data_IF_588900890417
#
_entry.id   IF_588900890417
#
_cell.length_a   1.000
_cell.length_b   1.000
_cell.length_c   1.000
_cell.angle_alpha   90.00
_cell.angle_beta   90.00
_cell.angle_gamma   90.00
#
_symmetry.space_group_name_H-M   'P 1'
#
loop_
_entity.id
_entity.type
_entity.pdbx_description
1 polymer ?
#
# COMPACT_ATOMS: atom_id res chain seq x y z
N UNK A 1 24.90 10.54 -11.61
CA UNK A 1 24.67 10.32 -10.19
C UNK A 1 24.93 8.62 -10.31
N UNK A 2 25.60 8.17 -9.55
CA UNK A 2 25.58 6.80 -9.69
C UNK A 2 24.74 6.24 -8.80
N UNK A 3 23.64 5.56 -8.89
CA UNK A 3 22.77 4.44 -7.40
C UNK A 3 23.53 3.98 -7.04
N UNK A 4 24.07 3.77 -5.64
CA UNK A 4 24.75 3.33 -4.42
C UNK A 4 23.48 2.62 -4.23
N UNK A 5 24.54 1.14 -4.23
CA UNK A 5 23.62 -0.44 -4.16
C UNK A 5 23.88 -0.38 -2.35
N UNK A 6 22.59 -0.06 -1.86
CA UNK A 6 22.37 -0.37 0.02
C UNK A 6 22.33 -2.25 -0.43
N UNK A 7 23.28 -2.86 -0.17
CA UNK A 7 22.86 -3.98 0.23
C UNK A 7 22.00 -4.17 1.56
N UNK A 8 21.30 -5.61 1.30
CA UNK A 8 20.17 -5.83 1.83
C UNK A 8 20.44 -5.72 3.62
N UNK A 9 19.86 -4.74 4.33
CA UNK A 9 20.53 -4.90 5.89
C UNK A 9 19.51 -6.87 6.68
N UNK A 10 20.46 -6.94 7.46
CA UNK A 10 19.68 -7.93 8.30
C UNK A 10 18.69 -7.38 8.97
N UNK A 11 17.29 -7.52 9.83
CA UNK A 11 16.95 -7.70 10.36
C UNK A 11 17.17 -6.85 11.84
N UNK A 12 16.92 -5.56 12.14
CA UNK A 12 17.28 -5.59 13.86
C UNK A 12 16.40 -6.10 14.43
N UNK A 13 17.14 -6.26 16.11
CA UNK A 13 16.94 -7.28 16.81
C UNK A 13 15.21 -6.86 17.38
N UNK A 14 14.48 -5.74 17.22
CA UNK A 14 13.17 -5.50 17.84
C UNK A 14 12.31 -6.06 16.39
N UNK A 15 12.92 -6.73 15.26
CA UNK A 15 12.05 -6.87 14.18
C UNK A 15 12.20 -8.21 13.72
N UNK A 16 12.85 -9.00 14.50
CA UNK A 16 13.34 -10.62 13.82
C UNK A 16 11.97 -11.46 14.04
N UNK A 17 11.39 -10.93 15.09
CA UNK A 17 10.04 -11.68 15.86
C UNK A 17 8.69 -11.37 15.61
N UNK A 18 8.67 -9.76 15.22
CA UNK A 18 7.72 -8.72 14.68
C UNK A 18 6.67 -9.23 13.86
N UNK A 19 5.65 -9.07 13.87
CA UNK A 19 4.34 -9.37 12.83
C UNK A 19 4.93 -8.21 11.27
N UNK A 20 5.26 -9.28 10.10
CA UNK A 20 5.40 -8.90 9.07
C UNK A 20 3.79 -8.83 8.27
N UNK A 21 3.42 -7.18 7.36
CA UNK A 21 2.84 -6.82 6.94
C UNK A 21 3.07 -7.35 5.30
N UNK A 22 2.25 -7.96 4.45
CA UNK A 22 3.03 -7.75 3.25
C UNK A 22 2.05 -7.81 1.95
N UNK A 23 2.10 -7.06 1.30
CA UNK A 23 0.86 -6.02 0.48
C UNK A 23 1.34 -6.32 -1.21
N UNK A 24 0.99 -7.27 -2.21
CA UNK A 24 1.36 -7.28 -3.49
C UNK A 24 0.67 -6.90 -4.51
N UNK A 25 1.08 -5.98 -5.19
CA UNK A 25 0.73 -5.38 -6.35
C UNK A 25 0.75 -6.72 -7.11
N UNK A 26 -0.35 -7.58 -7.78
CA UNK A 26 -0.20 -8.28 -8.80
C UNK A 26 -0.34 -8.03 -10.59
N UNK A 27 -0.97 -6.71 -10.23
CA UNK A 27 -0.98 -5.96 -11.68
C UNK A 27 0.65 -5.95 -12.11
N UNK A 28 1.48 -5.15 -10.97
CA UNK A 28 2.31 -4.71 -11.46
C UNK A 28 4.02 -5.76 -11.00
N UNK A 29 3.42 -6.32 -10.33
CA UNK A 29 4.69 -7.42 -9.97
C UNK A 29 3.81 -8.87 -10.54
N UNK A 30 3.77 -9.27 -11.60
CA UNK A 30 2.68 -10.59 -12.01
C UNK A 30 3.44 -11.90 -11.88
N UNK A 31 2.81 -13.13 -11.25
CA UNK A 31 3.15 -14.20 -11.73
C UNK A 31 3.93 -14.38 -12.67
N UNK A 32 5.26 -15.24 -12.94
CA UNK A 32 5.46 -15.14 -14.23
C UNK A 32 4.86 -16.25 -15.14
N UNK A 33 4.87 -16.73 -16.12
CA UNK A 33 4.36 -17.54 -17.03
C UNK A 33 4.41 -19.41 -16.65
N UNK A 34 3.75 -20.14 -16.20
CA UNK A 34 3.99 -21.40 -15.31
C UNK A 34 4.39 -21.95 -14.24
N UNK A 35 4.88 -20.54 -13.56
CA UNK A 35 5.07 -20.21 -12.12
C UNK A 35 3.90 -20.89 -11.44
N UNK A 36 4.14 -21.69 -10.55
CA UNK A 36 3.17 -22.22 -9.32
C UNK A 36 2.60 -21.26 -8.37
N UNK A 37 1.26 -20.87 -8.66
CA UNK A 37 1.12 -19.40 -7.59
C UNK A 37 1.08 -20.19 -5.94
N UNK A 38 1.28 -21.48 -5.63
CA UNK A 38 1.36 -21.57 -4.30
C UNK A 38 3.07 -21.81 -3.69
N UNK A 39 3.47 -21.44 -4.09
CA UNK A 39 5.34 -21.24 -4.22
C UNK A 39 5.16 -19.92 -3.94
N UNK A 40 4.36 -18.90 -4.32
CA UNK A 40 4.48 -17.45 -3.98
C UNK A 40 4.66 -16.75 -2.63
N UNK A 41 3.89 -17.69 -1.55
CA UNK A 41 4.21 -17.46 -0.11
C UNK A 41 5.52 -17.86 0.97
N UNK A 42 6.03 -19.29 0.15
CA UNK A 42 6.69 -20.28 0.59
C UNK A 42 8.44 -19.36 0.21
N UNK A 43 8.09 -18.44 -1.14
CA UNK A 43 9.11 -18.07 -1.39
C UNK A 43 9.67 -16.58 -1.16
N UNK A 44 8.87 -15.95 -0.81
CA UNK A 44 8.87 -14.65 -0.09
C UNK A 44 8.78 -14.32 1.68
N UNK A 45 8.46 -15.56 2.43
CA UNK A 45 8.72 -16.10 3.63
C UNK A 45 10.01 -16.19 3.99
N UNK A 46 10.69 -17.10 2.84
CA UNK A 46 12.64 -17.75 2.50
C UNK A 46 13.18 -16.16 2.77
N UNK A 47 12.52 -15.53 1.86
CA UNK A 47 13.31 -14.52 1.74
C UNK A 47 13.44 -13.37 2.76
N UNK A 48 12.54 -13.48 3.55
CA UNK A 48 12.15 -12.49 4.45
C UNK A 48 13.26 -13.65 5.92
N UNK A 49 13.29 -14.96 5.54
CA UNK A 49 13.82 -15.15 6.88
C UNK A 49 15.72 -15.53 6.35
N UNK A 50 15.93 -15.47 5.70
CA UNK A 50 17.15 -15.19 4.95
C UNK A 50 18.01 -13.66 5.25
N UNK A 51 16.78 -12.56 5.82
CA UNK A 51 17.12 -11.62 6.88
C UNK A 51 17.22 -11.49 8.27
N UNK A 52 16.70 -12.15 8.54
CA UNK A 52 16.78 -12.90 9.69
C UNK A 52 14.67 -12.52 10.02
N UNK A 53 13.64 -11.98 9.60
CA UNK A 53 12.53 -11.62 9.67
C UNK A 53 11.79 -13.17 10.28
N UNK A 54 11.70 -13.38 11.26
CA UNK A 54 10.79 -14.96 11.60
C UNK A 54 9.75 -14.56 12.14
N UNK A 55 9.49 -13.69 12.23
CA UNK A 55 7.87 -13.31 12.77
C UNK A 55 6.73 -13.87 12.07
N UNK A 56 5.25 -13.45 12.68
CA UNK A 56 4.29 -13.78 11.86
C UNK A 56 4.18 -13.25 10.34
N UNK A 57 3.39 -13.61 8.73
CA UNK A 57 3.24 -12.78 8.17
C UNK A 57 1.60 -12.90 7.69
N UNK A 58 1.27 -11.61 8.21
CA UNK A 58 0.22 -11.65 7.32
C UNK A 58 0.53 -10.90 5.65
N UNK A 59 -0.23 -11.73 4.67
CA UNK A 59 -0.03 -11.84 2.95
C UNK A 59 -1.15 -11.13 2.67
N UNK A 60 -1.29 -10.43 1.98
CA UNK A 60 -2.59 -9.71 1.13
C UNK A 60 -2.15 -9.58 -0.54
N UNK A 61 -2.65 -10.38 -1.61
CA UNK A 61 -2.63 -10.03 -2.84
C UNK A 61 -3.98 -8.89 -3.46
N UNK A 62 -3.06 -8.09 -4.27
CA UNK A 62 -3.86 -6.91 -4.61
C UNK A 62 -4.16 -6.72 -6.16
N UNK A 63 -4.95 -6.34 -6.62
CA UNK A 63 -4.92 -5.84 -8.10
C UNK A 63 -6.50 -6.21 -8.99
N UNK A 64 -6.93 -5.52 -10.16
CA UNK A 64 -7.63 -5.82 -10.84
C UNK A 64 -7.32 -7.48 -11.14
N UNK A 65 -8.37 -8.07 -10.70
CA UNK A 65 -8.16 -9.56 -10.83
C UNK A 65 -9.25 -10.78 -12.11
N UNK A 66 -10.20 -9.93 -12.22
CA UNK A 66 -11.18 -10.20 -13.85
C UNK A 66 -10.25 -11.27 -14.54
N UNK A 67 -9.17 -10.38 -14.97
CA UNK A 67 -8.62 -11.96 -16.04
C UNK A 67 -7.46 -12.78 -15.23
N UNK A 68 -7.51 -12.84 -13.96
CA UNK A 68 -6.47 -13.92 -13.04
C UNK A 68 -7.15 -14.84 -13.31
N UNK A 69 -6.46 -16.01 -13.69
CA UNK A 69 -7.56 -17.40 -13.25
C UNK A 69 -8.31 -17.79 -12.47
N UNK A 70 -8.73 -18.47 -12.30
CA UNK A 70 -9.50 -19.29 -10.86
C UNK A 70 -8.39 -20.02 -10.30
N UNK A 71 -8.20 -20.84 -11.37
CA UNK A 71 -6.65 -21.72 -10.64
C UNK A 71 -5.62 -20.75 -9.89
N UNK A 72 -5.15 -20.02 -10.47
CA UNK A 72 -4.27 -19.32 -9.98
C UNK A 72 -4.69 -18.16 -8.29
N UNK A 73 -5.77 -18.01 -8.21
CA UNK A 73 -6.50 -17.22 -7.35
C UNK A 73 -6.86 -18.52 -6.27
N UNK A 74 -6.71 -19.43 -6.64
CA UNK A 74 -6.83 -21.14 -5.33
C UNK A 74 -5.54 -21.41 -4.91
N UNK A 75 -4.64 -21.30 -5.64
CA UNK A 75 -3.56 -21.56 -5.40
C UNK A 75 -2.40 -20.38 -4.48
N UNK A 76 -3.09 -19.02 -4.89
CA UNK A 76 -2.43 -17.97 -3.71
C UNK A 76 -3.52 -18.51 -2.49
N UNK A 77 -4.86 -18.37 -2.52
CA UNK A 77 -5.42 -18.56 -1.18
C UNK A 77 -5.36 -19.79 -0.32
N UNK A 78 -4.92 -20.83 -1.33
CA UNK A 78 -4.77 -22.15 -0.11
C UNK A 78 -3.73 -22.06 0.14
N UNK A 79 -2.38 -21.57 0.10
CA UNK A 79 -1.77 -20.85 1.01
C UNK A 79 -2.19 -20.29 2.20
N UNK A 80 -3.35 -19.25 2.08
CA UNK A 80 -3.64 -18.30 3.28
C UNK A 80 -3.26 -16.96 2.44
N UNK A 81 -2.69 -16.79 1.56
CA UNK A 81 -2.97 -15.18 1.01
C UNK A 81 -4.19 -14.71 0.80
N UNK A 82 -4.59 -13.53 1.57
CA UNK A 82 -5.96 -12.58 1.16
C UNK A 82 -5.90 -12.42 -0.22
N UNK A 83 -7.46 -12.08 -0.79
CA UNK A 83 -7.19 -11.87 -2.12
C UNK A 83 -8.17 -10.76 -2.14
N UNK A 84 -7.91 -9.58 -2.80
CA UNK A 84 -8.19 -7.87 -2.87
C UNK A 84 -8.47 -7.56 -4.37
N UNK A 85 -9.63 -7.72 -4.60
CA UNK A 85 -9.72 -7.28 -6.23
C UNK A 85 -9.75 -5.54 -5.73
N UNK A 86 -9.01 -4.63 -6.67
CA UNK A 86 -9.40 -3.09 -7.12
C UNK A 86 -8.23 -2.70 -7.64
N UNK A 87 -7.90 -1.36 -7.94
CA UNK A 87 -6.61 -0.81 -7.78
C UNK A 87 -5.60 -0.39 -6.70
N UNK A 88 -4.93 -1.27 -6.80
CA UNK A 88 -3.76 -1.21 -5.43
C UNK A 88 -3.33 0.20 -5.16
N UNK A 89 -3.04 0.81 -5.90
CA UNK A 89 -2.35 2.17 -5.44
C UNK A 89 -3.82 2.77 -3.78
N UNK A 90 -4.84 3.05 -4.60
CA UNK A 90 -5.92 3.30 -3.53
C UNK A 90 -6.11 2.33 -2.17
N UNK A 91 -6.00 0.84 -2.43
CA UNK A 91 -6.37 -0.31 -1.55
C UNK A 91 -5.28 -0.26 -0.50
N UNK A 92 -4.07 -0.33 -1.39
CA UNK A 92 -2.99 -0.29 -0.07
C UNK A 92 -2.97 0.62 1.10
N UNK A 93 -3.24 1.99 0.51
CA UNK A 93 -3.57 3.16 1.36
C UNK A 93 -4.61 2.50 2.55
N UNK A 94 -5.78 2.47 2.75
CA UNK A 94 -7.08 1.76 3.27
C UNK A 94 -6.28 0.44 4.25
N UNK A 95 -5.66 -0.49 3.37
CA UNK A 95 -5.31 -1.93 4.33
C UNK A 95 -4.42 -1.52 5.12
N UNK A 96 -3.20 -0.39 5.03
CA UNK A 96 -2.18 -0.55 5.64
C UNK A 96 -2.84 0.35 6.54
N UNK A 97 -3.52 1.47 6.85
CA UNK A 97 -4.25 1.91 8.05
C UNK A 97 -5.06 1.05 8.74
N UNK A 98 -5.74 -0.04 8.92
CA UNK A 98 -6.25 -0.54 8.99
C UNK A 98 -5.59 -1.83 10.28
N UNK A 99 -4.43 -2.45 9.16
CA UNK A 99 -3.77 -3.45 9.19
C UNK A 99 -2.80 -2.55 10.70
N UNK A 100 -2.37 -1.59 10.69
CA UNK A 100 -1.46 -0.94 11.56
C UNK A 100 -2.07 -0.66 13.18
N UNK A 101 -3.63 -0.37 12.87
CA UNK A 101 -4.57 -0.21 14.24
C UNK A 101 -4.78 -1.65 15.54
N UNK A 102 -4.06 -2.63 14.40
CA UNK A 102 -4.29 -3.80 15.14
C UNK A 102 -2.64 -4.39 15.11
N UNK A 103 -1.85 -3.84 15.35
CA UNK A 103 -0.42 -4.31 14.96
C UNK A 103 0.24 -3.35 15.05
N UNK A 104 1.20 -2.66 16.32
CA UNK A 104 1.40 -1.79 16.89
C UNK A 104 3.68 -2.01 16.73
N UNK A 105 4.39 -1.25 16.34
CA UNK A 105 5.13 -0.76 16.65
C UNK A 105 6.13 -1.87 17.90
N UNK A 106 6.84 -2.65 17.49
CA UNK A 106 8.14 -2.59 16.08
C UNK A 106 7.17 -4.40 15.11
N UNK A 107 7.26 -3.37 13.96
CA UNK A 107 6.47 -4.59 12.99
C UNK A 107 7.00 -3.76 11.48
N UNK A 108 7.27 -5.09 10.95
CA UNK A 108 7.65 -4.92 8.90
C UNK A 108 6.19 -4.81 8.41
N UNK A 109 6.78 -3.85 7.30
CA UNK A 109 6.08 -3.76 6.30
C UNK A 109 6.51 -3.86 4.71
N UNK A 110 5.96 -4.82 4.07
CA UNK A 110 7.04 -5.34 2.68
C UNK A 110 5.74 -5.06 1.49
N UNK A 111 6.50 -3.91 0.56
CA UNK A 111 5.17 -3.46 -0.29
C UNK A 111 5.91 -4.20 -1.51
N UNK A 112 5.31 -5.17 -2.41
CA UNK A 112 5.48 -5.50 -3.91
C UNK A 112 5.06 -4.60 -4.57
N UNK A 113 5.87 -4.17 -5.58
CA UNK A 113 4.94 -2.59 -6.56
C UNK A 113 5.85 -2.38 -7.03
N UNK A 114 5.52 -1.71 -8.85
CA UNK A 114 6.76 -1.26 -9.20
C UNK A 114 6.33 0.66 -9.25
N UNK A 115 4.92 0.76 -8.69
CA UNK A 115 3.95 2.06 -8.14
C UNK A 115 4.51 2.92 -6.50
N UNK A 116 5.06 2.24 -6.14
CA UNK A 116 5.67 2.68 -4.66
C UNK A 116 5.20 3.72 -4.57
N UNK A 117 5.38 4.62 -5.28
CA UNK A 117 5.67 6.41 -5.39
C UNK A 117 4.28 6.59 -5.28
N UNK A 118 3.14 5.63 -6.18
CA UNK A 118 1.46 6.65 -5.81
C UNK A 118 0.67 6.07 -4.61
N UNK A 119 1.54 5.32 -3.92
CA UNK A 119 1.46 4.48 -2.38
C UNK A 119 2.16 5.75 -1.27
N UNK A 120 3.34 6.34 -1.36
CA UNK A 120 4.89 6.62 -1.00
C UNK A 120 3.55 7.38 0.03
N UNK A 121 3.28 8.68 0.01
CA UNK A 121 2.60 9.74 1.20
C UNK A 121 2.01 8.75 2.52
N UNK A 122 1.24 7.74 2.01
CA UNK A 122 0.71 6.96 2.74
C UNK A 122 1.86 6.39 3.78
N UNK A 123 2.83 5.94 3.05
CA UNK A 123 3.70 5.36 3.78
C UNK A 123 4.85 6.51 4.50
N UNK A 124 4.98 7.46 4.01
CA UNK A 124 5.90 8.52 4.87
C UNK A 124 5.40 8.85 6.05
N UNK A 125 4.02 9.18 5.99
CA UNK A 125 3.06 9.76 6.93
C UNK A 125 3.26 8.71 8.26
N UNK A 126 3.00 7.18 7.84
CA UNK A 126 3.20 5.98 9.04
C UNK A 126 4.84 5.75 9.21
N UNK A 127 6.13 6.34 8.47
CA UNK A 127 7.37 6.19 9.00
C UNK A 127 7.91 7.15 10.14
N UNK A 128 7.06 8.69 9.68
CA UNK A 128 7.71 9.52 10.04
C UNK A 128 6.74 9.60 11.51
N UNK A 129 5.59 9.30 11.94
CA UNK A 129 4.16 9.39 12.84
C UNK A 129 4.22 8.12 13.90
N UNK A 130 4.81 7.29 13.55
CA UNK A 130 5.28 5.85 14.39
C UNK A 130 6.37 5.25 14.12
N UNK A 131 7.36 5.85 15.32
CA UNK A 131 8.77 5.21 15.71
C UNK A 131 8.49 3.93 15.15
N UNK A 132 9.39 2.94 14.62
CA UNK A 132 9.74 1.40 14.89
C UNK A 132 8.78 0.64 13.90
N UNK A 133 8.40 1.22 12.61
CA UNK A 133 8.15 0.14 11.48
C UNK A 133 9.11 0.31 10.37
N UNK A 134 9.44 -1.00 10.01
CA UNK A 134 10.63 -0.85 9.22
C UNK A 134 9.58 -1.49 7.49
N UNK A 135 10.60 -0.80 6.82
CA UNK A 135 10.12 -0.67 5.07
C UNK A 135 10.59 -1.83 4.50
N UNK A 136 10.37 -2.80 3.57
CA UNK A 136 10.80 -3.29 3.20
C UNK A 136 10.25 -3.65 1.63
N UNK A 137 10.82 -3.67 0.52
CA UNK A 137 10.61 -3.46 -0.74
C UNK A 137 11.06 -4.95 -2.09
N UNK A 138 9.85 -4.83 -2.65
CA UNK A 138 9.85 -5.71 -3.83
C UNK A 138 9.58 -5.39 -5.15
N UNK A 139 10.51 -5.54 -6.35
CA UNK A 139 9.74 -4.55 -7.43
C UNK A 139 10.00 -5.28 -9.01
N UNK A 140 10.01 -5.22 -9.79
CA UNK A 140 10.26 -5.88 -11.56
C UNK A 140 11.39 -5.53 -12.01
N UNK A 141 11.96 -3.67 -11.37
CA UNK A 141 12.74 -2.77 -12.12
C UNK A 141 12.80 -2.16 -11.35
N UNK A 142 13.91 -1.75 -11.06
CA UNK A 142 14.65 -0.76 -10.45
C UNK A 142 14.85 0.45 -10.46
N UNK A 143 13.98 1.13 -9.42
CA UNK A 143 13.87 2.95 -9.77
C UNK A 143 14.55 3.50 -10.53
N UNK A 144 14.55 4.50 -11.25
CA UNK A 144 15.39 5.20 -11.86
C UNK A 144 15.50 6.91 -11.01
N UNK A 145 14.87 6.86 -9.72
CA UNK A 145 14.59 8.06 -9.31
C UNK A 145 15.28 7.43 -7.07
N UNK A 146 15.46 8.04 -6.61
CA UNK A 146 15.43 7.91 -5.59
C UNK A 146 14.26 8.04 -4.64
N UNK A 147 13.73 7.55 -4.10
CA UNK A 147 12.89 7.62 -3.21
C UNK A 147 12.97 8.28 -1.78
N UNK A 148 12.03 9.08 -1.04
CA UNK A 148 11.65 9.69 0.10
C UNK A 148 11.82 8.88 1.10
N UNK A 149 11.29 7.23 0.79
CA UNK A 149 11.02 6.09 1.55
C UNK A 149 12.85 5.47 1.78
N UNK A 150 12.71 5.39 3.49
CA UNK A 150 14.07 4.67 3.30
C UNK A 150 13.63 3.00 3.53
N UNK A 151 14.25 2.26 2.84
CA UNK A 151 14.18 0.40 2.97
C UNK A 151 14.94 -0.01 3.38
N UNK A 152 14.96 -1.18 4.50
CA UNK A 152 16.01 -1.67 4.75
C UNK A 152 16.35 -2.84 4.02
N UNK A 153 15.78 -3.48 3.21
CA UNK A 153 15.83 -4.68 2.35
C UNK A 153 15.16 -4.30 0.90
N UNK A 154 15.29 -4.62 -0.16
CA UNK A 154 15.13 -4.44 -1.74
C UNK A 154 15.20 -5.89 -2.24
N UNK A 155 14.20 -6.06 -3.08
CA UNK A 155 14.46 -6.93 -3.92
C UNK A 155 13.98 -6.89 -5.41
N UNK A 156 14.25 -7.52 -6.77
CA UNK A 156 13.71 -8.17 -7.11
C UNK A 156 12.96 -9.08 -7.58
N UNK A 157 11.77 -8.72 -7.83
CA UNK A 157 10.48 -9.91 -8.20
C UNK A 157 11.28 -11.09 -8.48
N UNK A 158 11.49 -11.43 -9.74
CA UNK A 158 11.82 -13.14 -10.19
C UNK A 158 12.94 -13.32 -9.39
N UNK A 159 14.50 -12.35 -8.76
CA UNK A 159 14.83 -13.40 -7.51
C UNK A 159 14.27 -13.82 -6.64
N UNK A 160 13.44 -13.12 -5.63
CA UNK A 160 12.67 -13.96 -4.84
C UNK A 160 11.73 -15.25 -5.25
N UNK A 161 11.37 -15.38 -6.65
CA UNK A 161 10.91 -16.37 -7.41
C UNK A 161 11.80 -17.62 -7.68
N UNK A 162 12.97 -17.36 -7.85
CA UNK A 162 13.73 -18.35 -7.86
C UNK A 162 14.35 -18.75 -6.69
N UNK A 163 14.37 -18.75 -6.07
CA UNK A 163 15.02 -19.08 -4.41
C UNK A 163 14.33 -20.80 -4.76
N UNK A 164 13.78 -21.51 -5.36
CA UNK A 164 13.39 -23.09 -5.03
C UNK A 164 13.55 -23.81 -5.59
N UNK A 165 15.21 -24.24 -6.40
CA UNK A 165 15.24 -24.92 -7.21
C UNK A 165 16.19 -25.59 -6.11
N UNK A 166 16.38 -25.58 -5.42
CA UNK A 166 17.41 -26.16 -4.26
C UNK A 166 17.28 -26.60 -3.53
N UNK A 167 15.93 -26.84 -2.96
CA UNK A 167 15.70 -27.61 -1.28
C UNK A 167 14.69 -28.28 -1.83
N UNK A 168 14.58 -29.72 -2.32
CA UNK A 168 13.81 -30.62 -2.94
C UNK A 168 14.06 -31.68 -2.10
N UNK A 169 14.59 -31.91 -0.66
CA UNK A 169 14.84 -32.72 0.25
C UNK A 169 14.67 -32.87 1.66
N UNK A 170 13.40 -31.61 2.10
CA UNK A 170 12.77 -31.73 3.38
C UNK A 170 11.43 -31.82 3.22
N UNK A 171 10.68 -33.07 3.01
CA UNK A 171 9.07 -33.01 3.11
C UNK A 171 8.92 -33.26 4.74
N UNK A 172 8.84 -31.96 5.13
CA UNK A 172 8.38 -31.65 6.46
C UNK A 172 7.11 -30.45 5.94
N UNK A 173 5.95 -31.86 5.61
CA UNK A 173 4.66 -31.65 5.85
C UNK A 173 4.30 -30.59 7.16
N UNK A 174 4.37 -29.30 6.84
CA UNK A 174 3.93 -28.46 8.08
C UNK A 174 2.14 -28.83 8.14
N UNK A 175 2.00 -29.35 9.10
CA UNK A 175 0.67 -29.31 9.06
C UNK A 175 0.29 -27.45 10.01
N UNK A 176 -0.20 -26.92 8.92
CA UNK A 176 -0.37 -25.68 9.47
C UNK A 176 -1.86 -25.70 10.41
N UNK A 177 -1.36 -26.17 11.75
CA UNK A 177 -2.83 -25.90 12.26
C UNK A 177 -3.36 -24.97 12.35
N UNK A 178 -4.90 -24.73 11.24
CA UNK A 178 -5.59 -23.54 11.49
C UNK A 178 -6.19 -23.38 12.86
N UNK A 179 -5.85 -22.34 13.29
CA UNK A 179 -6.45 -22.00 14.62
C UNK A 179 -7.71 -21.91 13.78
N UNK A 180 -8.52 -22.48 14.92
CA UNK A 180 -10.21 -21.92 14.21
C UNK A 180 -10.17 -20.51 13.87
N UNK A 181 -11.07 -20.08 13.27
CA UNK A 181 -11.37 -18.79 12.78
C UNK A 181 -12.44 -18.76 14.23
N UNK A 182 -12.06 -17.66 15.20
CA UNK A 182 -13.14 -17.62 16.51
C UNK A 182 -14.40 -16.83 15.69
N UNK A 183 -15.27 -17.40 15.61
CA UNK A 183 -16.48 -17.00 15.37
C UNK A 183 -17.22 -15.71 16.67
N UNK A 184 -16.40 -14.41 15.84
CA UNK A 184 -17.84 -13.58 16.47
C UNK A 184 -18.84 -13.18 15.97
N UNK A 185 -19.87 -13.11 16.32
CA UNK A 185 -21.24 -12.72 15.91
C UNK A 185 -21.02 -11.07 15.59
N UNK A 186 -21.60 -10.92 14.20
CA UNK A 186 -21.64 -9.87 13.02
C UNK A 186 -22.60 -9.05 13.90
N UNK A 187 -22.34 -7.91 14.26
CA UNK A 187 -23.25 -6.57 14.42
C UNK A 187 -22.56 -6.06 12.94
N UNK A 188 -23.72 -5.86 12.21
CA UNK A 188 -23.96 -5.39 10.95
C UNK A 188 -23.68 -3.74 11.06
N UNK A 189 -22.11 -3.35 10.80
CA UNK A 189 -21.74 -2.03 10.65
C UNK A 189 -20.42 -1.99 10.54
N UNK A 190 -19.95 -1.41 9.10
CA UNK A 190 -18.53 -1.87 8.56
C UNK A 190 -17.87 -2.73 8.38
N UNK A 191 -18.35 -3.32 7.36
CA UNK A 191 -17.35 -4.18 6.38
C UNK A 191 -15.82 -4.00 6.40
N UNK A 192 -15.04 -4.91 7.04
CA UNK A 192 -13.41 -4.65 7.31
C UNK A 192 -13.13 -5.28 6.58
N UNK A 193 -12.07 -4.97 5.27
CA UNK A 193 -11.70 -5.88 3.61
C UNK A 193 -10.37 -6.69 4.46
N UNK A 194 -9.93 -6.65 5.66
CA UNK A 194 -9.33 -7.33 6.39
C UNK A 194 -9.75 -8.38 7.12
N UNK A 195 -11.16 -8.48 7.32
CA UNK A 195 -11.32 -9.81 8.04
C UNK A 195 -12.15 -11.09 7.06
N UNK A 196 -12.18 -10.65 6.21
CA UNK A 196 -12.39 -11.55 4.74
C UNK A 196 -11.03 -11.78 4.07
N UNK A 197 -11.31 -13.24 3.36
CA UNK A 197 -9.93 -13.34 2.45
C UNK A 197 -10.29 -13.11 1.17
N UNK A 198 -11.74 -13.03 0.51
CA UNK A 198 -11.81 -12.51 -0.40
C UNK A 198 -12.48 -10.98 -0.19
N UNK A 199 -11.97 -9.88 -0.94
CA UNK A 199 -12.87 -8.53 -1.10
C UNK A 199 -12.54 -7.65 -2.34
N UNK A 200 -13.72 -6.86 -2.77
CA UNK A 200 -13.67 -6.39 -4.44
C UNK A 200 -13.91 -5.13 -3.88
N UNK A 201 -13.08 -4.22 -3.51
CA UNK A 201 -13.40 -2.94 -3.57
C UNK A 201 -14.28 -1.95 -4.60
N UNK A 202 -14.66 -2.12 -5.47
CA UNK A 202 -15.29 -1.42 -6.30
C UNK A 202 -17.03 -1.61 -6.13
N UNK A 203 -17.45 -2.99 -5.40
CA UNK A 203 -18.65 -2.96 -5.05
C UNK A 203 -18.80 -3.53 -3.89
N UNK A 204 -17.94 -3.17 -2.77
CA UNK A 204 -17.67 -3.39 -0.99
C UNK A 204 -18.09 -4.40 -0.93
N UNK A 205 -17.90 -5.90 -1.68
CA UNK A 205 -18.70 -6.93 -1.53
C UNK A 205 -17.04 -8.28 -0.71
N UNK A 206 -17.51 -8.57 0.26
CA UNK A 206 -17.06 -9.46 0.66
C UNK A 206 -17.41 -10.74 1.25
N UNK A 207 -16.26 -11.74 1.43
CA UNK A 207 -16.34 -13.08 0.86
C UNK A 207 -15.72 -14.11 1.77
N UNK A 208 -15.92 -14.90 2.14
CA UNK A 208 -15.34 -16.36 2.59
C UNK A 208 -14.89 -17.10 1.99
N UNK A 209 -15.79 -16.91 0.68
CA UNK A 209 -15.66 -18.59 -1.02
C UNK A 209 -14.74 -17.79 -1.78
N UNK A 210 -14.17 -18.73 -2.32
CA UNK A 210 -12.99 -18.16 -3.64
C UNK A 210 -14.51 -18.69 -4.61
N UNK A 211 -14.83 -19.34 -5.05
CA UNK A 211 -16.29 -19.67 -5.75
C UNK A 211 -17.57 -18.55 -6.14
N UNK A 212 -17.77 -18.18 -5.05
CA UNK A 212 -18.53 -17.09 -4.53
C UNK A 212 -17.85 -15.66 -5.02
N UNK A 213 -17.03 -15.59 -4.92
CA UNK A 213 -15.82 -14.40 -5.27
C UNK A 213 -15.95 -13.89 -7.01
N UNK A 214 -15.30 -15.49 -7.61
CA UNK A 214 -14.74 -15.53 -8.48
C UNK A 214 -15.95 -15.26 -9.42
N UNK A 215 -16.95 -15.92 -9.41
CA UNK A 215 -18.73 -15.93 -9.49
C UNK A 215 -19.03 -14.25 -9.67
N UNK A 216 -18.53 -13.64 -8.66
CA UNK A 216 -19.18 -12.05 -8.52
C UNK A 216 -18.60 -11.27 -9.34
N UNK A 217 -16.85 -11.77 -9.54
CA UNK A 217 -16.06 -10.92 -10.50
C UNK A 217 -16.82 -10.87 -11.85
N UNK A 218 -16.71 -12.52 -12.28
CA UNK A 218 -17.49 -12.89 -13.85
C UNK A 218 -18.82 -12.09 -13.84
N UNK A 219 -19.77 -11.80 -12.93
CA UNK A 219 -20.90 -11.48 -13.33
C UNK A 219 -21.28 -10.15 -13.85
N UNK A 220 -22.44 -9.68 -14.18
CA UNK A 220 -23.25 -8.99 -15.34
C UNK A 220 -22.57 -7.27 -14.26
N UNK A 221 -23.45 -6.84 -13.17
CA UNK A 221 -23.46 -6.24 -12.42
C UNK A 221 -22.11 -5.80 -11.63
N UNK A 222 -20.94 -6.52 -11.87
CA UNK A 222 -19.61 -6.54 -11.76
C UNK A 222 -18.88 -5.17 -12.59
N UNK A 223 -19.12 -6.30 -13.84
CA UNK A 223 -19.11 -5.10 -14.92
C UNK A 223 -19.52 -3.66 -15.54
N UNK A 224 -20.48 -3.60 -15.02
CA UNK A 224 -21.05 -2.49 -15.17
C UNK A 224 -20.90 -1.65 -13.83
N UNK A 225 -20.36 -2.08 -12.72
CA UNK A 225 -20.02 -1.39 -11.62
C UNK A 225 -18.29 -0.55 -12.16
N UNK A 226 -17.66 -1.63 -12.91
CA UNK A 226 -16.18 -1.29 -13.44
C UNK A 226 -16.68 -0.20 -14.27
N UNK A 227 -17.35 -0.14 -15.43
CA UNK A 227 -17.62 0.81 -16.47
C UNK A 227 -17.97 1.75 -16.15
N UNK A 228 -18.99 1.88 -15.16
CA UNK A 228 -19.42 3.40 -14.53
C UNK A 228 -17.85 3.48 -13.56
N UNK A 229 -17.02 2.98 -13.08
CA UNK A 229 -16.01 3.27 -12.18
C UNK A 229 -14.97 3.85 -12.75
N UNK A 230 -15.19 3.64 -14.48
CA UNK A 230 -13.95 3.91 -15.43
C UNK A 230 -14.67 5.65 -15.70
N UNK A 231 -15.94 5.44 -16.24
CA UNK A 231 -16.39 6.50 -16.68
C UNK A 231 -16.29 7.75 -16.21
N UNK A 232 -16.83 7.72 -14.95
CA UNK A 232 -16.72 8.35 -13.70
C UNK A 232 -15.30 9.39 -13.30
N UNK A 233 -14.66 8.29 -14.06
CA UNK A 233 -12.76 9.07 -14.24
C UNK A 233 -11.76 9.89 -15.13
N UNK A 234 -13.22 10.07 -16.32
CA UNK A 234 -12.71 10.57 -17.94
C UNK A 234 -13.14 12.44 -16.57
N UNK A 235 -11.64 13.20 -16.76
CA UNK A 235 -11.78 14.37 -16.23
C UNK A 235 -12.95 15.01 -17.66
N UNK A 236 -14.45 15.67 -17.09
CA UNK A 236 -14.57 16.43 -18.27
C UNK A 236 -13.96 17.39 -18.83
N UNK A 237 -13.38 16.72 -20.20
CA UNK A 237 -12.47 18.24 -21.16
C UNK A 237 -13.48 19.34 -21.12
N UNK A 238 -13.61 19.97 -20.56
CA UNK A 238 -14.20 21.16 -20.33
C UNK A 238 -14.10 22.00 -19.32
N UNK A 239 -13.27 22.79 -19.03
CA UNK A 239 -12.64 24.16 -18.48
C UNK A 239 -11.73 24.03 -17.40
N UNK A 240 -10.46 23.72 -17.23
CA UNK A 240 -9.51 24.24 -16.48
C UNK A 240 -8.24 24.66 -17.01
N UNK A 241 -8.42 25.92 -17.93
CA UNK A 241 -7.40 27.05 -17.90
C UNK A 241 -6.70 27.20 -16.82
N UNK A 242 -5.47 26.72 -16.18
CA UNK A 242 -5.40 27.37 -14.67
C UNK A 242 -4.35 28.62 -15.42
N UNK A 243 -4.54 29.95 -14.88
CA UNK A 243 -4.29 30.95 -15.26
C UNK A 243 -2.68 30.80 -14.94
N UNK A 244 -1.84 30.79 -15.95
CA UNK A 244 -0.34 31.34 -15.83
C UNK A 244 -0.01 32.85 -15.31
N UNK A 245 -0.50 33.59 -14.09
CA UNK A 245 -0.48 34.97 -14.05
C UNK A 245 -0.16 35.20 -12.37
N UNK A 246 1.36 34.39 -12.41
CA UNK A 246 2.50 35.03 -10.90
C UNK A 246 3.79 34.92 -11.86
N UNK A 247 4.01 35.90 -12.82
CA UNK A 247 5.29 36.37 -12.44
C UNK A 247 5.30 37.86 -13.89
N UNK A 248 4.34 38.69 -12.92
CA UNK A 248 4.61 40.23 -13.23
C UNK A 248 4.13 41.09 -12.56
N UNK A 249 5.03 40.87 -10.82
CA UNK A 249 4.91 42.56 -10.32
C UNK A 249 6.19 42.92 -10.62
N UNK A 250 6.24 43.93 -11.60
CA UNK A 250 7.52 45.19 -11.44
C UNK A 250 7.65 45.99 -10.27
N UNK A 251 8.06 46.17 -9.92
CA UNK A 251 8.72 47.49 -8.44
C UNK A 251 8.02 48.60 -9.72
N UNK A 252 7.73 49.33 -8.43
CA UNK A 252 8.10 50.92 -8.66
C UNK A 252 7.14 51.66 -7.23
N UNK A 253 7.48 52.53 -6.66
CA UNK A 253 7.14 53.29 -5.48
C UNK A 253 5.73 53.69 -5.02
N UNK A 254 5.98 53.98 -3.89
CA UNK A 254 4.56 54.79 -3.16
C UNK A 254 4.72 56.10 -3.23
N UNK A 255 3.48 56.99 -4.48
CA UNK A 255 3.44 58.34 -4.17
C UNK A 255 2.43 58.87 -3.27
N UNK A 256 3.52 59.28 -2.48
CA UNK A 256 2.77 60.77 -1.23
C UNK A 256 1.03 61.15 -1.65
N UNK A 257 0.14 61.37 -0.83
CA UNK A 257 -0.31 63.03 -0.55
C UNK A 257 -1.34 62.63 0.28
N UNK A 258 -2.01 63.93 0.94
CA UNK A 258 -1.77 64.22 2.78
C UNK A 258 -3.13 63.93 3.34
N UNK A 259 -2.74 63.22 4.32
CA UNK A 259 -4.02 63.91 5.55
C UNK A 259 -4.58 64.88 6.38
N UNK A 260 -5.66 65.37 6.16
CA UNK A 260 -6.48 66.23 6.59
C UNK A 260 -6.17 66.54 8.19
N UNK A 261 -6.04 67.56 8.35
CA UNK A 261 -5.89 68.27 9.65
C UNK A 261 -7.67 68.39 10.53
N UNK A 262 -7.59 68.09 11.60
CA UNK A 262 -8.60 68.50 12.67
C UNK A 262 -7.88 68.45 14.19
N UNK A 263 -7.93 69.76 14.43
CA UNK A 263 -6.91 70.32 15.58
C UNK A 263 -8.27 69.95 16.86
N UNK A 264 -8.04 69.75 18.11
CA UNK A 264 -8.76 69.81 19.57
C UNK A 264 -7.38 70.49 20.30
N UNK A 265 -8.20 71.93 20.88
CA UNK A 265 -7.44 72.66 22.09
C UNK A 265 -7.08 72.56 23.33
N UNK A 266 -6.13 73.39 23.55
CA UNK A 266 -5.17 73.14 25.11
C UNK A 266 -5.70 73.56 26.04
N UNK A 267 -5.58 72.94 27.07
CA UNK A 267 -4.69 73.68 28.31
C UNK A 267 -4.61 72.15 29.42
N UNK A 268 -3.24 71.67 29.90
CA UNK A 268 -2.48 72.97 30.84
C UNK A 268 -2.41 72.36 32.00
N UNK A 269 -1.32 71.33 32.00
CA UNK A 269 -0.41 71.58 34.01
C UNK A 269 -1.00 71.41 35.07
N UNK A 270 -0.64 70.47 35.85
CA UNK A 270 0.06 70.81 36.64
C UNK A 270 0.66 69.33 37.33
N UNK A 271 1.80 69.25 38.07
CA UNK A 271 2.00 68.11 38.88
C UNK A 271 2.20 68.92 40.64
N UNK A 272 1.38 67.49 41.34
CA UNK A 272 2.60 67.52 42.23
C UNK A 272 1.86 65.72 42.94
#
# INVERSE_FOLDING_TARGET
>A
MMMMHHPNNAANPEHVKAKTGVWWDINTCPIPDGYDARRVRPSIESALKNLGYSGPVDFTVIGCLEDISENVLRGLSSTGISVKHGRATGLIGGLLRSWQKRNSAPASMMLITDKLEDVSLALVHRQQRLPGYNLLRAYTRKPKYVSVLYTTAEWLWETILATDEMDMDNNQETRIQSSVLRKCSTSTLFLLPQEHPFYCSSCDFATQSLETFTTHLSGGEHKEMEIDNARCRVPNQEGYTYIDKQLQVKENPPTSQPSKKRDRPARARRAA
#
